data_IF_220665019034
#
_entry.id   IF_220665019034
#
_cell.length_a   1.000
_cell.length_b   1.000
_cell.length_c   1.000
_cell.angle_alpha   90.00
_cell.angle_beta   90.00
_cell.angle_gamma   90.00
#
_symmetry.space_group_name_H-M   'P 1'
#
loop_
_entity.id
_entity.type
_entity.pdbx_description
1 polymer ?
#
# COMPACT_ATOMS: atom_id res chain seq x y z
N UNK A 1 20.67 2.02 -34.76
CA UNK A 1 20.17 1.88 -35.67
C UNK A 1 20.32 1.01 -36.74
N UNK A 2 19.40 0.19 -36.67
CA UNK A 2 20.11 -1.55 -37.80
C UNK A 2 20.42 -0.82 -39.21
N UNK A 3 20.90 -1.43 -39.48
CA UNK A 3 21.88 -1.43 -41.14
C UNK A 3 20.01 -1.32 -42.27
N UNK A 4 19.32 -2.21 -41.90
CA UNK A 4 17.98 -2.42 -42.27
C UNK A 4 16.83 -1.51 -42.70
N UNK A 5 16.85 -0.75 -41.02
CA UNK A 5 16.12 0.53 -41.20
C UNK A 5 16.43 1.37 -42.03
N UNK A 6 17.92 1.80 -42.36
CA UNK A 6 18.34 2.53 -42.81
C UNK A 6 18.32 2.69 -44.34
N UNK A 7 18.30 1.80 -44.73
CA UNK A 7 18.27 1.33 -46.32
C UNK A 7 16.73 1.51 -46.50
N UNK A 8 15.75 1.08 -45.52
CA UNK A 8 14.91 1.13 -46.09
C UNK A 8 13.83 2.66 -46.44
N UNK A 9 14.40 3.71 -45.50
CA UNK A 9 14.71 4.74 -45.00
C UNK A 9 14.87 5.77 -46.37
N UNK A 10 16.11 5.63 -47.01
CA UNK A 10 17.39 6.13 -48.25
C UNK A 10 16.54 6.78 -49.66
N UNK A 11 15.11 5.35 -49.67
CA UNK A 11 14.62 5.82 -50.73
C UNK A 11 13.06 6.70 -50.65
N UNK A 12 12.62 7.03 -49.45
CA UNK A 12 11.70 7.94 -49.46
C UNK A 12 12.03 9.45 -49.88
N UNK A 13 10.40 9.52 -49.97
CA UNK A 13 10.40 10.91 -50.77
C UNK A 13 11.18 12.22 -49.72
N UNK A 14 10.66 12.09 -48.75
CA UNK A 14 10.34 13.26 -47.71
C UNK A 14 10.82 12.51 -46.25
N UNK A 15 11.25 13.53 -45.32
CA UNK A 15 10.96 13.18 -43.79
C UNK A 15 9.52 12.55 -43.10
N UNK A 16 8.43 13.60 -43.71
CA UNK A 16 6.67 12.91 -43.78
C UNK A 16 6.76 11.91 -43.61
N UNK A 17 7.58 11.13 -44.81
CA UNK A 17 7.19 9.61 -45.41
C UNK A 17 7.49 8.61 -44.24
N UNK A 18 8.72 8.96 -44.02
CA UNK A 18 9.89 8.09 -42.67
C UNK A 18 8.81 8.34 -41.45
N UNK A 19 8.55 9.34 -41.08
CA UNK A 19 7.54 9.48 -40.09
C UNK A 19 6.55 8.51 -39.55
N UNK A 20 5.42 8.82 -40.98
CA UNK A 20 4.19 7.96 -40.82
C UNK A 20 5.01 6.71 -41.21
N UNK A 21 5.71 6.05 -41.94
CA UNK A 21 6.26 4.47 -41.91
C UNK A 21 6.96 3.89 -40.84
N UNK A 22 7.55 5.07 -39.32
CA UNK A 22 7.86 4.69 -38.81
C UNK A 22 6.68 4.70 -37.50
N UNK A 23 5.58 5.63 -37.70
CA UNK A 23 4.18 5.49 -37.01
C UNK A 23 3.42 4.35 -37.03
N UNK A 24 3.66 3.67 -37.97
CA UNK A 24 3.19 2.57 -38.52
C UNK A 24 3.32 1.13 -38.07
N UNK A 25 5.08 1.21 -38.45
CA UNK A 25 5.93 0.10 -37.69
C UNK A 25 6.02 -0.32 -36.07
N UNK A 26 6.42 0.55 -35.58
CA UNK A 26 6.98 1.02 -34.02
C UNK A 26 5.25 1.53 -33.67
N UNK A 27 4.53 2.44 -34.08
CA UNK A 27 2.86 3.22 -33.26
C UNK A 27 2.01 1.50 -33.15
N UNK A 28 2.11 0.67 -33.44
CA UNK A 28 1.35 -0.80 -33.96
C UNK A 28 2.00 -1.48 -32.65
N UNK A 29 3.29 -1.72 -32.27
CA UNK A 29 4.11 -1.86 -31.30
C UNK A 29 3.80 -1.57 -30.17
N UNK A 30 4.07 -0.12 -30.03
CA UNK A 30 4.01 0.68 -28.72
C UNK A 30 2.20 0.63 -28.27
N UNK A 31 1.40 0.30 -29.04
CA UNK A 31 -0.24 0.28 -28.69
C UNK A 31 -0.48 -0.82 -28.25
N UNK A 32 0.32 -2.27 -28.33
CA UNK A 32 -0.06 -3.43 -28.21
C UNK A 32 1.18 -3.73 -27.16
N UNK A 33 2.11 -3.16 -26.57
CA UNK A 33 3.29 -3.36 -25.36
C UNK A 33 2.04 -2.87 -24.57
N UNK A 34 1.78 -1.07 -24.48
CA UNK A 34 0.97 -0.57 -23.87
C UNK A 34 -0.57 -0.80 -23.47
N UNK A 35 -1.25 -1.85 -24.33
CA UNK A 35 -2.62 -2.16 -24.08
C UNK A 35 -1.47 -3.80 -22.91
N UNK A 36 -0.88 -4.59 -22.80
CA UNK A 36 -0.68 -5.76 -22.19
C UNK A 36 -0.20 -5.08 -20.72
N UNK A 37 0.67 -4.15 -20.80
CA UNK A 37 1.34 -3.59 -19.65
C UNK A 37 -0.47 -3.15 -18.94
N UNK A 38 -1.09 -2.09 -19.18
CA UNK A 38 -2.36 -1.76 -18.69
C UNK A 38 -3.33 -2.83 -18.19
N UNK A 39 -3.40 -3.95 -18.87
CA UNK A 39 -4.19 -5.08 -18.77
C UNK A 39 -3.37 -5.92 -17.85
N UNK A 40 -2.02 -6.05 -17.18
CA UNK A 40 -1.87 -6.81 -16.30
C UNK A 40 -2.08 -5.83 -14.87
N UNK A 41 -1.59 -4.57 -14.94
CA UNK A 41 -1.64 -3.17 -14.47
C UNK A 41 -2.97 -3.34 -13.35
N UNK A 42 -4.16 -3.39 -14.25
CA UNK A 42 -5.77 -3.20 -14.22
C UNK A 42 -6.46 -4.24 -13.43
N UNK A 43 -5.63 -5.52 -13.85
CA UNK A 43 -6.14 -6.74 -13.48
C UNK A 43 -5.48 -7.42 -11.91
N UNK A 44 -4.01 -6.93 -11.68
CA UNK A 44 -3.55 -7.53 -10.43
C UNK A 44 -4.12 -7.25 -9.17
N UNK A 45 -4.18 -8.31 -8.66
CA UNK A 45 -4.86 -8.34 -6.91
C UNK A 45 -3.62 -9.00 -6.33
N UNK A 46 -3.85 -8.34 -4.86
CA UNK A 46 -2.67 -9.00 -4.29
C UNK A 46 -3.47 -10.11 -3.42
N UNK A 47 -2.69 -11.13 -3.77
CA UNK A 47 -3.58 -12.43 -3.30
C UNK A 47 -2.90 -13.06 -1.79
N UNK A 48 -1.68 -13.65 -2.18
CA UNK A 48 -0.66 -13.41 -0.92
C UNK A 48 0.89 -13.15 -1.14
N UNK A 49 1.52 -12.47 0.05
CA UNK A 49 2.94 -11.81 -0.39
C UNK A 49 3.14 -10.98 0.61
N UNK A 50 4.19 -10.25 0.53
CA UNK A 50 4.12 -8.94 0.94
C UNK A 50 3.76 -7.79 0.25
N UNK A 51 3.25 -6.89 0.63
CA UNK A 51 2.16 -5.47 0.39
C UNK A 51 3.56 -4.71 -0.43
N UNK A 52 5.10 -5.06 0.38
CA UNK A 52 5.67 -4.09 -0.40
C UNK A 52 6.19 -4.56 -1.90
N UNK A 53 6.30 -6.06 -1.79
CA UNK A 53 6.41 -6.72 -3.73
C UNK A 53 5.65 -6.39 -4.29
N UNK A 54 4.01 -6.35 -3.94
CA UNK A 54 2.85 -5.82 -4.62
C UNK A 54 2.72 -4.69 -5.46
N UNK A 55 3.28 -3.84 -4.51
CA UNK A 55 2.83 -2.27 -4.70
C UNK A 55 4.17 -1.86 -5.44
N UNK A 56 5.45 -2.37 -5.22
CA UNK A 56 6.67 -2.07 -5.99
C UNK A 56 6.09 -2.31 -7.30
N UNK A 57 5.72 -3.87 -7.68
CA UNK A 57 5.37 -4.23 -8.84
C UNK A 57 4.21 -3.69 -9.78
N UNK A 58 3.11 -2.89 -9.23
CA UNK A 58 2.39 -1.95 -10.04
C UNK A 58 2.93 -0.51 -9.64
N UNK A 59 3.91 -0.24 -9.38
CA UNK A 59 4.89 1.11 -9.53
C UNK A 59 5.59 0.80 -10.83
N UNK A 60 6.32 -0.20 -10.80
CA UNK A 60 6.95 -0.95 -12.24
C UNK A 60 5.97 -0.71 -13.15
N UNK A 61 4.77 -1.09 -13.57
CA UNK A 61 3.95 -1.10 -14.51
C UNK A 61 3.49 0.53 -15.29
N UNK A 62 3.39 0.76 -13.76
CA UNK A 62 3.04 2.70 -13.93
C UNK A 62 3.89 3.25 -14.74
N UNK A 63 5.43 3.39 -14.29
CA UNK A 63 6.85 3.64 -15.12
C UNK A 63 6.51 3.28 -16.51
N UNK A 64 6.48 1.65 -16.74
CA UNK A 64 7.02 1.17 -17.97
C UNK A 64 5.69 2.30 -18.62
N UNK A 65 4.32 2.92 -18.56
CA UNK A 65 3.27 3.09 -19.15
C UNK A 65 4.04 4.68 -19.44
N UNK A 66 4.78 5.27 -18.37
CA UNK A 66 4.82 6.84 -18.46
C UNK A 66 5.98 6.68 -19.98
N UNK A 67 7.23 5.46 -19.56
CA UNK A 67 8.09 5.50 -20.52
C UNK A 67 7.47 5.18 -22.21
N UNK A 68 6.41 4.66 -21.81
CA UNK A 68 5.36 4.81 -23.52
C UNK A 68 4.87 6.32 -23.50
N UNK A 69 5.31 7.25 -22.76
CA UNK A 69 4.42 8.51 -22.93
C UNK A 69 3.09 8.39 -22.88
N UNK A 70 2.31 7.44 -21.94
CA UNK A 70 1.28 6.96 -21.65
C UNK A 70 1.30 7.55 -19.61
N UNK A 71 1.19 8.95 -19.41
CA UNK A 71 1.52 9.08 -18.13
C UNK A 71 0.07 9.04 -17.32
N UNK A 72 0.09 8.50 -16.04
CA UNK A 72 -1.25 8.19 -15.28
C UNK A 72 -1.08 9.08 -14.20
N UNK A 73 -2.36 9.77 -14.01
CA UNK A 73 -2.95 10.58 -13.09
C UNK A 73 -2.28 10.16 -11.50
N UNK A 74 -1.70 11.11 -10.55
CA UNK A 74 -1.34 10.71 -9.23
C UNK A 74 -2.34 9.63 -8.56
N UNK A 75 -3.44 10.26 -8.25
CA UNK A 75 -4.42 10.12 -7.44
C UNK A 75 -5.08 8.87 -8.12
N UNK A 76 -5.19 8.47 -9.39
CA UNK A 76 -5.73 7.03 -9.75
C UNK A 76 -4.37 6.29 -9.74
N UNK A 77 -3.66 6.60 -9.48
CA UNK A 77 -2.52 5.49 -9.51
C UNK A 77 -2.31 5.08 -8.26
N UNK A 78 -2.62 6.19 -7.44
CA UNK A 78 -3.12 5.65 -5.69
C UNK A 78 -4.28 5.12 -5.38
N UNK A 79 -5.59 5.63 -6.62
CA UNK A 79 -6.39 4.56 -5.93
C UNK A 79 -6.53 3.12 -6.12
N UNK A 80 -5.32 2.84 -7.89
CA UNK A 80 -5.96 1.56 -8.49
C UNK A 80 -4.81 0.79 -7.15
N UNK A 81 -3.71 0.83 -6.41
CA UNK A 81 -3.08 0.53 -5.69
C UNK A 81 -3.80 0.15 -4.49
N UNK A 82 -4.58 0.92 -4.06
CA UNK A 82 -5.61 0.82 -3.03
C UNK A 82 -7.03 -0.52 -3.28
N UNK A 83 -7.29 -0.31 -4.63
CA UNK A 83 -8.45 -1.26 -4.76
C UNK A 83 -7.38 -2.88 -5.07
N UNK A 84 -6.26 -2.76 -5.43
CA UNK A 84 -6.02 -3.98 -5.63
C UNK A 84 -5.37 -4.70 -4.32
N UNK A 85 -5.29 -4.18 -3.10
CA UNK A 85 -5.37 -4.62 -1.92
C UNK A 85 -6.42 -5.32 -1.47
N UNK A 86 -6.52 -6.95 -0.57
CA UNK A 86 -7.01 -7.92 -0.34
C UNK A 86 -8.27 -7.10 1.03
N UNK A 87 -9.27 -7.37 1.66
CA UNK A 87 -9.73 -7.09 2.60
C UNK A 87 -9.46 -6.71 4.03
N UNK A 88 -8.15 -7.48 4.13
CA UNK A 88 -7.09 -7.42 5.36
C UNK A 88 -7.19 -6.19 5.50
N UNK A 89 -6.85 -5.05 4.34
CA UNK A 89 -6.73 -3.71 4.43
C UNK A 89 -7.64 -2.95 4.38
N UNK A 90 -9.08 -3.62 4.59
CA UNK A 90 -10.21 -2.47 4.45
C UNK A 90 -10.04 -1.35 5.22
N UNK A 91 -10.16 -1.89 6.58
CA UNK A 91 -9.56 -0.43 8.28
C UNK A 91 -8.94 0.73 7.36
N UNK A 92 -7.41 0.45 6.90
CA UNK A 92 -6.74 1.10 6.19
C UNK A 92 -7.21 2.26 4.97
N UNK A 93 -7.91 1.27 3.96
CA UNK A 93 -8.51 2.24 3.09
C UNK A 93 -9.40 3.14 3.27
N UNK A 94 -10.01 2.61 4.70
CA UNK A 94 -11.25 3.58 4.90
C UNK A 94 -10.93 4.61 5.47
N UNK A 95 -9.74 4.73 6.46
CA UNK A 95 -8.93 5.44 7.36
C UNK A 95 -8.55 6.71 5.86
N UNK A 96 -7.86 6.02 4.99
CA UNK A 96 -7.22 6.95 3.96
C UNK A 96 -8.35 7.84 3.15
N UNK A 97 -9.22 7.18 3.38
CA UNK A 97 -10.56 7.82 2.16
C UNK A 97 -10.96 8.74 3.14
N UNK A 98 -10.87 8.62 4.69
CA UNK A 98 -11.79 9.66 4.80
C UNK A 98 -11.07 10.77 6.07
N UNK A 99 -10.15 10.92 5.65
CA UNK A 99 -9.05 11.60 6.02
C UNK A 99 -8.41 12.37 4.68
N UNK A 100 -9.26 12.05 3.48
CA UNK A 100 -8.95 12.91 2.11
C UNK A 100 -7.02 12.56 2.90
N UNK A 101 -6.10 11.69 2.57
CA UNK A 101 -5.06 11.85 2.57
C UNK A 101 -4.56 12.17 1.25
N UNK A 102 -3.67 12.98 1.21
CA UNK A 102 -2.92 13.16 -0.11
C UNK A 102 -1.45 12.55 -0.22
N UNK A 103 -0.70 11.43 -0.58
CA UNK A 103 -0.12 11.06 -0.68
C UNK A 103 0.56 10.98 -2.10
N UNK A 104 2.34 10.96 -1.90
CA UNK A 104 2.98 10.05 -3.39
C UNK A 104 3.09 8.39 -3.07
N UNK A 105 3.04 7.72 -4.06
CA UNK A 105 3.13 6.24 -4.35
C UNK A 105 4.11 5.69 -2.95
N UNK A 106 5.54 6.26 -3.38
CA UNK A 106 5.99 6.22 -2.26
C UNK A 106 6.11 6.09 -0.72
N UNK A 107 5.38 7.16 -0.06
CA UNK A 107 4.55 7.58 0.71
C UNK A 107 3.70 6.22 1.42
N UNK A 108 2.81 6.44 0.25
CA UNK A 108 1.70 5.03 0.23
C UNK A 108 2.31 3.57 0.63
N UNK A 109 3.42 3.28 -0.26
CA UNK A 109 3.93 2.42 0.61
C UNK A 109 4.49 1.97 1.61
N UNK A 110 5.30 3.43 2.58
CA UNK A 110 5.87 3.14 3.73
C UNK A 110 4.12 3.33 4.69
N UNK A 111 3.25 3.58 4.52
CA UNK A 111 2.13 3.74 5.28
C UNK A 111 1.61 2.25 5.10
N UNK A 112 1.50 1.42 4.09
CA UNK A 112 1.23 0.11 3.89
C UNK A 112 1.86 -0.67 4.52
N UNK A 113 3.56 -0.98 4.48
CA UNK A 113 4.62 -1.40 4.82
C UNK A 113 3.75 -1.31 6.69
N UNK A 114 3.61 -0.36 7.30
CA UNK A 114 3.38 -0.04 8.37
C UNK A 114 2.08 -0.93 8.90
N UNK A 115 0.93 -0.86 8.42
CA UNK A 115 -0.30 -1.12 8.34
C UNK A 115 -0.20 -2.75 8.51
N UNK A 116 0.77 -3.49 7.20
CA UNK A 116 0.71 -4.92 7.19
C UNK A 116 1.43 -5.24 8.75
N UNK A 117 2.69 -4.84 8.95
CA UNK A 117 2.77 -4.87 10.77
C UNK A 117 2.14 -5.15 11.48
N UNK A 118 1.10 -4.77 11.70
CA UNK A 118 -0.19 -4.06 12.49
C UNK A 118 -1.11 -5.55 12.35
N UNK A 119 -1.24 -6.14 11.22
CA UNK A 119 -2.31 -6.82 10.60
C UNK A 119 -1.56 -8.38 11.43
N UNK A 120 -0.50 -8.26 10.76
CA UNK A 120 0.27 -9.97 11.37
C UNK A 120 0.69 -9.66 12.83
N UNK A 121 0.37 -8.79 13.67
CA UNK A 121 0.41 -8.87 14.95
C UNK A 121 -0.93 -10.00 15.86
N UNK A 122 -1.09 -10.78 16.04
CA UNK A 122 -1.84 -11.72 16.77
C UNK A 122 -2.94 -10.73 17.70
N UNK A 123 -4.25 -10.48 17.43
CA UNK A 123 -4.63 -9.60 18.16
C UNK A 123 -4.69 -9.65 19.41
N UNK A 124 -4.03 -10.24 20.22
CA UNK A 124 -3.94 -10.70 21.78
C UNK A 124 -3.13 -10.09 22.82
N UNK A 125 -3.27 -8.56 21.99
CA UNK A 125 -2.70 -6.79 22.76
C UNK A 125 -3.35 -6.11 23.27
N UNK A 126 -4.91 -5.86 23.30
CA UNK A 126 -5.86 -5.06 23.40
C UNK A 126 -6.25 -5.32 24.38
N UNK A 127 -5.91 -5.85 25.55
CA UNK A 127 -6.58 -5.55 27.09
C UNK A 127 -6.13 -3.97 27.58
N UNK A 128 -7.29 -3.73 27.00
CA UNK A 128 -7.40 -2.14 27.85
C UNK A 128 -7.03 -2.26 29.05
N UNK A 129 -6.04 -1.84 29.93
CA UNK A 129 -6.04 -1.98 31.36
C UNK A 129 -6.99 -1.32 31.62
N UNK A 130 -8.31 -1.43 32.05
CA UNK A 130 -9.03 -0.37 32.72
C UNK A 130 -8.27 0.16 33.94
N UNK A 131 -8.68 1.75 34.57
CA UNK A 131 -7.74 2.25 35.40
C UNK A 131 -7.55 1.52 36.45
N UNK A 132 -6.61 0.98 36.54
CA UNK A 132 -5.74 0.39 38.40
C UNK A 132 -5.84 1.76 39.50
N UNK A 133 -6.88 1.79 39.67
CA UNK A 133 -6.77 2.87 40.95
C UNK A 133 -5.88 2.40 41.83
N UNK A 134 -4.45 3.00 42.03
CA UNK A 134 -3.71 3.00 42.78
C UNK A 134 -3.84 2.98 43.95
N UNK A 135 -4.28 2.32 44.60
CA UNK A 135 -4.74 2.53 46.12
C UNK A 135 -3.36 2.26 47.11
N UNK A 136 -2.43 3.43 47.31
CA UNK A 136 -1.19 3.84 48.17
C UNK A 136 -1.06 2.46 49.36
N UNK A 137 -0.32 2.26 49.72
CA UNK A 137 0.08 2.08 50.76
C UNK A 137 0.31 3.15 52.13
N UNK A 138 -0.74 2.92 53.45
CA UNK A 138 -0.73 3.82 54.22
C UNK A 138 -0.33 2.62 55.23
N UNK A 139 0.71 2.82 56.10
CA UNK A 139 1.00 2.38 57.28
C UNK A 139 0.30 2.96 58.30
N UNK A 140 0.29 2.23 59.55
CA UNK A 140 -0.24 2.62 60.83
C UNK A 140 -1.10 3.80 61.54
N UNK A 141 -2.00 3.74 62.21
CA UNK A 141 -2.67 3.77 63.50
C UNK A 141 -3.23 3.11 64.36
N UNK A 142 -3.18 2.58 65.24
CA UNK A 142 -3.85 1.83 66.41
C UNK A 142 -4.41 2.67 67.35
N UNK A 143 -6.02 2.58 67.69
CA UNK A 143 -6.21 2.86 69.00
C UNK A 143 -6.83 1.65 69.55
N UNK A 144 -6.47 1.69 70.86
CA UNK A 144 -6.79 0.77 72.07
C UNK A 144 -8.18 1.25 71.92
N UNK A 145 -9.36 -0.50 72.90
CA UNK A 145 -10.07 -0.23 73.70
C UNK A 145 -10.96 -1.68 73.60
N UNK A 146 -10.37 -2.72 74.79
CA UNK A 146 -11.39 -2.91 75.95
C UNK A 146 -12.34 -3.70 75.72
N UNK A 147 -12.56 -4.57 75.86
CA UNK A 147 -13.52 -5.26 77.04
C UNK A 147 -14.40 -6.60 76.95
N UNK A 148 -14.31 -7.66 77.40
CA UNK A 148 -15.25 -8.58 77.43
C UNK A 148 -15.60 -10.09 76.95
N UNK A 149 -14.62 -11.02 77.35
CA UNK A 149 -15.24 -12.27 78.04
C UNK A 149 -15.16 -13.62 77.14
N UNK A 150 -14.64 -14.44 77.99
CA UNK A 150 -14.08 -15.88 78.02
C UNK A 150 -15.41 -16.72 77.13
N UNK A 151 -14.60 -18.12 76.41
CA UNK A 151 -14.56 -19.38 76.63
C UNK A 151 -13.40 -20.08 76.22
N UNK A 152 -13.24 -21.18 76.15
CA UNK A 152 -13.32 -22.01 77.26
C UNK A 152 -12.16 -23.17 76.50
N UNK A 153 -11.67 -24.29 77.67
CA UNK A 153 -11.25 -25.56 77.79
C UNK A 153 -9.86 -25.36 78.65
N UNK A 154 -9.32 -25.58 79.42
CA UNK A 154 -9.93 -27.18 79.72
C UNK A 154 -9.60 -27.56 81.64
#
# INVERSE_FOLDING_TARGET
MSNELQRQHENMPNASSMILHLQELYGEQSRTVRYEISKKLFRMRMTEGSVNEHVLKMIDYIEQLEALNFSMDGELAIDLVLQSLPDSFSQFIMNFNMNKMECSLAELLKMLNTAETCIKKPKDVMAIEGPSTKKGKKKKFQPKAKGGIKKGKS
#
